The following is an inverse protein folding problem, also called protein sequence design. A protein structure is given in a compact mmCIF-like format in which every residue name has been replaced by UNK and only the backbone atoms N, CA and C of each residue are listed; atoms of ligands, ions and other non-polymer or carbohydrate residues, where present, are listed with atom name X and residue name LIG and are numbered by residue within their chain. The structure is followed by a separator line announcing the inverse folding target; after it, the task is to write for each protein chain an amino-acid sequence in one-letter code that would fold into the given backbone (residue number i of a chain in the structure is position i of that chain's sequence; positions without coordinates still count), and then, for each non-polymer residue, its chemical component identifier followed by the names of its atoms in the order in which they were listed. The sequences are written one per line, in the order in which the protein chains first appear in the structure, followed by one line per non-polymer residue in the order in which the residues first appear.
data_IF_250470302494
#
_entry.id   IF_250470302494
#
_cell.length_a   1.000
_cell.length_b   1.000
_cell.length_c   1.000
_cell.angle_alpha   90.00
_cell.angle_beta   90.00
_cell.angle_gamma   90.00
#
_symmetry.space_group_name_H-M   'P 1'
#
loop_
_entity.id
_entity.type
_entity.pdbx_description
1 polymer ?
#
# COMPACT_ATOMS: atom_id res chain seq x y z
N UNK A 1 -33.74 -8.73 -20.08
CA UNK A 1 -32.19 -9.26 -19.50
C UNK A 1 -32.62 -8.54 -18.58
N UNK A 2 -32.43 -9.36 -17.28
CA UNK A 2 -31.89 -9.28 -16.18
C UNK A 2 -30.59 -9.06 -15.89
N UNK A 3 -30.12 -8.05 -15.54
CA UNK A 3 -28.54 -7.88 -15.57
C UNK A 3 -28.65 -8.77 -13.80
N UNK A 4 -27.29 -9.79 -14.33
CA UNK A 4 -27.16 -10.68 -12.56
C UNK A 4 -26.27 -9.87 -11.92
N UNK A 5 -26.46 -9.65 -10.40
CA UNK A 5 -25.92 -8.85 -9.72
C UNK A 5 -24.34 -9.06 -9.75
N UNK A 6 -23.52 -8.08 -9.91
CA UNK A 6 -22.47 -7.98 -10.16
C UNK A 6 -21.91 -8.09 -8.53
N UNK A 7 -21.21 -9.55 -8.47
CA UNK A 7 -19.93 -9.25 -7.42
C UNK A 7 -19.66 -8.02 -6.96
N UNK A 8 -19.20 -7.99 -5.96
CA UNK A 8 -18.30 -7.00 -5.03
C UNK A 8 -16.54 -7.38 -5.02
N UNK A 9 -15.57 -6.40 -5.53
CA UNK A 9 -14.22 -6.77 -6.20
C UNK A 9 -14.11 -6.80 -3.92
N UNK A 10 -13.08 -7.37 -3.49
CA UNK A 10 -11.97 -7.44 -2.30
C UNK A 10 -12.56 -5.62 -1.96
N UNK A 11 -11.52 -5.17 -2.95
CA UNK A 11 -11.16 -3.43 -2.34
C UNK A 11 -12.74 -2.83 -2.11
N UNK A 12 -14.18 -3.20 -2.82
CA UNK A 12 -15.29 -2.70 -2.23
C UNK A 12 -16.05 -3.38 -1.36
N UNK A 13 -15.92 -4.39 -0.77
CA UNK A 13 -15.92 -5.02 0.48
C UNK A 13 -15.12 -4.19 1.53
N UNK A 14 -13.82 -4.23 1.19
CA UNK A 14 -12.63 -3.68 2.46
C UNK A 14 -13.51 -2.22 3.02
N UNK A 15 -13.45 -1.42 1.67
CA UNK A 15 -13.90 -0.24 1.84
C UNK A 15 -15.36 0.44 2.63
N UNK A 16 -16.41 -0.81 2.47
CA UNK A 16 -17.60 -0.78 2.61
C UNK A 16 -17.39 -1.29 4.04
N UNK A 17 -16.57 -2.22 4.90
CA UNK A 17 -16.37 -2.63 5.92
C UNK A 17 -15.88 -1.47 6.86
N UNK A 18 -14.76 -0.76 6.38
CA UNK A 18 -14.14 0.37 7.14
C UNK A 18 -15.04 1.48 7.40
N UNK A 19 -16.26 1.80 5.89
CA UNK A 19 -16.57 2.82 6.12
C UNK A 19 -17.78 2.82 7.18
N UNK A 20 -18.18 1.75 7.00
CA UNK A 20 -19.47 0.47 8.16
C UNK A 20 -19.04 1.10 9.57
N UNK A 21 -17.73 0.66 9.83
CA UNK A 21 -17.24 1.09 11.14
C UNK A 21 -17.18 2.25 11.91
N UNK A 22 -16.68 3.24 10.70
CA UNK A 22 -16.57 4.51 10.64
C UNK A 22 -18.32 5.54 10.44
N UNK A 23 -19.13 4.84 10.42
CA UNK A 23 -20.74 5.04 9.95
C UNK A 23 -21.15 5.85 11.23
N UNK A 24 -21.73 6.86 10.90
CA UNK A 24 -22.07 7.73 12.28
C UNK A 24 -23.67 8.14 12.10
N UNK A 25 -24.22 8.39 11.05
CA UNK A 25 -25.73 8.19 10.73
C UNK A 25 -26.20 7.03 11.09
N UNK A 26 -26.89 7.10 12.06
CA UNK A 26 -28.50 6.27 12.44
C UNK A 26 -29.04 5.59 11.38
N UNK A 27 -28.79 5.89 9.91
CA UNK A 27 -29.91 5.64 8.94
C UNK A 27 -29.78 4.26 8.04
N UNK A 28 -28.63 3.53 8.46
CA UNK A 28 -28.11 2.00 8.03
C UNK A 28 -28.80 1.17 8.49
N UNK A 29 -29.76 1.46 9.73
CA UNK A 29 -30.26 0.54 10.73
C UNK A 29 -31.14 1.04 11.21
N UNK A 30 -32.39 -0.10 11.38
CA UNK A 30 -33.95 0.11 11.28
C UNK A 30 -34.13 0.44 13.16
N UNK A 31 -32.97 0.51 13.74
CA UNK A 31 -32.92 0.56 14.81
C UNK A 31 -31.85 1.85 15.58
N UNK A 32 -31.41 2.29 14.48
CA UNK A 32 -30.22 3.88 14.66
C UNK A 32 -29.16 3.44 15.24
N UNK A 33 -28.34 2.03 14.89
CA UNK A 33 -27.29 1.26 15.77
C UNK A 33 -25.84 1.65 14.80
N UNK A 34 -24.96 2.34 15.36
CA UNK A 34 -23.95 2.32 14.77
C UNK A 34 -22.75 1.92 16.00
N UNK A 35 -21.40 1.24 15.55
CA UNK A 35 -20.11 0.76 15.83
C UNK A 35 -19.98 2.39 16.89
N UNK A 36 -19.46 3.41 16.87
CA UNK A 36 -19.73 4.62 17.45
C UNK A 36 -20.66 5.09 18.68
N UNK A 37 -21.74 4.72 18.30
CA UNK A 37 -22.59 5.05 19.40
C UNK A 37 -22.08 3.69 20.74
N UNK A 38 -21.45 2.58 20.18
CA UNK A 38 -20.99 1.74 21.33
C UNK A 38 -19.96 1.53 21.30
N UNK A 39 -19.39 2.34 21.33
CA UNK A 39 -17.71 2.50 21.66
C UNK A 39 -16.40 2.19 20.71
N UNK A 40 -17.09 1.94 19.56
CA UNK A 40 -16.60 0.87 18.69
C UNK A 40 -15.98 -0.52 19.01
N UNK A 41 -17.07 -1.66 19.47
CA UNK A 41 -17.40 -2.42 20.14
C UNK A 41 -18.37 -3.14 19.55
N UNK A 42 -18.14 -4.49 19.02
CA UNK A 42 -19.62 -5.47 18.43
C UNK A 42 -19.59 -6.51 18.38
N UNK A 43 -20.35 -7.04 17.66
CA UNK A 43 -19.96 -8.75 17.02
C UNK A 43 -19.85 -8.55 15.49
N UNK A 44 -19.39 -9.39 14.64
CA UNK A 44 -19.12 -9.75 13.76
C UNK A 44 -20.72 -9.50 12.59
N UNK A 45 -22.11 -10.71 13.62
CA UNK A 45 -23.08 -9.91 13.27
C UNK A 45 -23.49 -8.80 12.83
N UNK A 46 -23.34 -7.43 13.84
CA UNK A 46 -23.68 -6.34 13.41
C UNK A 46 -22.71 -5.67 12.53
N UNK A 47 -21.40 -5.98 12.41
CA UNK A 47 -20.68 -5.18 11.49
C UNK A 47 -21.66 -5.81 10.02
N UNK A 48 -21.82 -7.34 9.84
CA UNK A 48 -22.05 -7.53 8.49
C UNK A 48 -23.58 -6.96 8.16
N UNK A 49 -24.37 -7.02 9.20
CA UNK A 49 -25.89 -6.17 9.12
C UNK A 49 -25.47 -4.79 9.11
N UNK A 50 -24.90 -4.02 9.22
CA UNK A 50 -24.46 -2.67 8.92
C UNK A 50 -24.05 -2.16 7.91
N UNK A 51 -23.25 -3.35 7.46
CA UNK A 51 -22.36 -3.10 6.54
C UNK A 51 -23.49 -3.38 5.26
N UNK A 52 -24.32 -4.25 5.01
CA UNK A 52 -25.53 -4.68 4.33
C UNK A 52 -26.37 -3.35 3.85
N UNK A 53 -26.98 -2.82 5.09
CA UNK A 53 -27.25 -1.32 5.19
C UNK A 53 -26.88 -0.88 4.48
N UNK A 54 -25.67 -0.08 4.79
CA UNK A 54 -24.88 0.79 4.20
C UNK A 54 -24.97 0.39 2.53
N UNK A 55 -24.53 -0.90 2.46
CA UNK A 55 -24.54 -0.86 1.27
C UNK A 55 -25.65 -0.88 0.07
N UNK A 56 -26.84 -1.29 0.41
CA UNK A 56 -28.27 -0.29 -0.20
C UNK A 56 -28.15 0.58 -0.13
N UNK A 57 -28.27 1.46 0.98
CA UNK A 57 -28.01 2.48 0.80
C UNK A 57 -27.27 3.43 -0.13
N UNK A 58 -26.01 2.94 -0.50
CA UNK A 58 -25.04 3.51 -1.74
C UNK A 58 -25.47 2.94 -2.99
N UNK A 59 -26.80 1.90 -3.24
CA UNK A 59 -27.39 1.42 -4.16
C UNK A 59 -26.10 0.26 -4.80
N UNK A 60 -24.97 -0.10 -3.56
CA UNK A 60 -23.95 -1.01 -4.45
C UNK A 60 -24.44 -2.15 -4.86
N UNK A 61 -25.39 -2.86 -3.77
CA UNK A 61 -26.28 -3.87 -3.85
C UNK A 61 -27.53 -3.68 -4.03
N UNK A 62 -28.81 -4.51 -4.59
CA UNK A 62 -30.12 -4.07 -4.54
C UNK A 62 -30.47 -4.66 -3.17
N UNK A 63 -31.66 -4.02 -3.23
CA UNK A 63 -32.64 -4.53 -2.29
C UNK A 63 -33.53 -5.27 -2.02
N UNK A 64 -33.34 -6.68 -2.29
CA UNK A 64 -33.77 -7.82 -2.88
C UNK A 64 -34.91 -8.52 -1.75
N UNK A 65 -34.64 -8.19 -0.34
CA UNK A 65 -35.43 -8.54 1.15
C UNK A 65 -35.30 -8.06 2.06
N UNK A 66 -36.09 -7.49 2.54
CA UNK A 66 -36.08 -6.36 4.21
C UNK A 66 -34.94 -6.35 4.92
N UNK A 67 -34.19 -5.22 4.84
CA UNK A 67 -33.34 -4.86 6.45
C UNK A 67 -33.97 -5.29 7.31
N UNK A 68 -33.23 -6.29 8.22
CA UNK A 68 -33.88 -6.77 9.81
C UNK A 68 -33.17 -5.96 10.62
N UNK A 69 -33.53 -5.14 11.73
CA UNK A 69 -32.84 -5.12 13.28
C UNK A 69 -32.91 -6.53 13.60
N UNK A 70 -31.82 -5.98 15.02
CA UNK A 70 -30.99 -7.23 15.38
C UNK A 70 -30.68 -6.18 16.71
N UNK A 71 -30.64 -7.25 18.02
CA UNK A 71 -29.98 -6.65 19.51
C UNK A 71 -28.64 -6.67 19.27
N UNK A 72 -27.82 -5.55 19.66
CA UNK A 72 -26.71 -5.24 19.68
C UNK A 72 -25.94 -6.10 20.46
N UNK A 73 -24.88 -6.43 19.87
CA UNK A 73 -24.02 -7.65 20.58
C UNK A 73 -24.69 -9.23 20.36
N UNK A 74 -25.49 -9.29 19.58
CA UNK A 74 -26.23 -10.49 19.47
C UNK A 74 -24.86 -11.26 18.27
N UNK A 75 -24.86 -12.44 19.04
CA UNK A 75 -24.17 -13.72 17.61
C UNK A 75 -25.13 -14.32 16.97
N UNK A 76 -24.24 -15.17 16.19
CA UNK A 76 -25.27 -16.55 15.26
C UNK A 76 -25.97 -16.27 14.49
N UNK A 77 -25.87 -15.08 13.74
CA UNK A 77 -26.56 -14.66 12.67
C UNK A 77 -25.90 -15.07 11.16
N UNK A 78 -26.22 -16.02 10.99
CA UNK A 78 -25.99 -17.22 9.47
C UNK A 78 -26.30 -16.26 8.22
N UNK A 79 -24.80 -15.74 7.39
CA UNK A 79 -25.46 -14.74 6.03
C UNK A 79 -25.52 -16.18 5.26
N UNK A 80 -26.87 -16.12 4.71
CA UNK A 80 -27.48 -17.09 3.51
C UNK A 80 -28.27 -15.76 2.26
N UNK A 81 -27.44 -16.62 1.39
CA UNK A 81 -28.08 -14.90 0.06
C UNK A 81 -29.15 -14.95 -0.01
N UNK A 82 -30.04 -14.10 -0.10
CA UNK A 82 -31.26 -13.72 -0.70
C UNK A 82 -32.01 -14.56 0.35
N UNK A 83 -31.65 -14.81 1.55
CA UNK A 83 -32.36 -15.37 2.88
C UNK A 83 -32.68 -15.04 3.97
N UNK A 84 -30.98 -14.04 4.55
CA UNK A 84 -30.90 -13.69 5.92
C UNK A 84 -30.14 -12.44 5.67
N UNK A 85 -29.15 -12.56 3.94
CA UNK A 85 -29.20 -11.14 3.50
C UNK A 85 -28.82 -11.01 2.92
N UNK A 86 -28.93 -9.58 1.35
CA UNK A 86 -28.87 -9.15 -0.03
C UNK A 86 -27.77 -9.43 -0.75
N UNK A 87 -26.55 -9.69 0.66
CA UNK A 87 -25.01 -10.23 -0.08
C UNK A 87 -25.35 -11.66 -1.01
N UNK A 88 -24.36 -11.76 -2.18
CA UNK A 88 -24.41 -12.43 -2.89
C UNK A 88 -23.33 -14.34 -2.45
N UNK A 89 -23.41 -15.31 -2.89
CA UNK A 89 -22.39 -16.53 -2.46
C UNK A 89 -20.99 -16.02 -2.06
N UNK A 90 -20.91 -14.77 -3.32
CA UNK A 90 -19.14 -14.94 -3.65
C UNK A 90 -18.69 -13.48 -2.45
N UNK A 91 -19.86 -12.67 -2.50
CA UNK A 91 -19.44 -11.54 -1.50
C UNK A 91 -19.63 -11.62 0.18
N UNK A 92 -20.82 -13.16 0.47
CA UNK A 92 -20.41 -13.63 1.39
C UNK A 92 -18.86 -14.16 1.86
N UNK A 93 -18.35 -14.66 0.90
CA UNK A 93 -17.07 -15.33 0.95
C UNK A 93 -15.92 -14.06 1.18
N UNK A 94 -15.56 -13.32 0.49
CA UNK A 94 -15.07 -12.50 0.42
C UNK A 94 -15.27 -11.35 1.79
N UNK A 95 -16.37 -11.32 2.12
CA UNK A 95 -16.79 -10.48 3.60
C UNK A 95 -15.85 -11.25 4.83
N UNK A 96 -15.94 -12.64 4.96
CA UNK A 96 -15.16 -13.08 5.71
C UNK A 96 -13.48 -13.16 5.47
N UNK A 97 -13.45 -13.30 4.46
CA UNK A 97 -11.94 -13.34 4.28
C UNK A 97 -10.88 -11.45 4.43
N UNK A 98 -12.29 -10.54 4.13
CA UNK A 98 -11.92 -8.87 4.60
C UNK A 98 -11.74 -9.02 5.97
N UNK A 99 -12.51 -9.28 6.93
CA UNK A 99 -12.83 -9.58 7.92
C UNK A 99 -11.47 -9.63 9.00
N UNK A 100 -10.97 -11.03 8.18
CA UNK A 100 -9.95 -11.91 9.31
C UNK A 100 -8.65 -11.15 8.51
N UNK A 101 -8.61 -10.65 7.50
CA UNK A 101 -7.50 -9.54 6.65
C UNK A 101 -7.83 -8.29 8.05
N UNK A 102 -8.71 -7.77 8.12
CA UNK A 102 -8.78 -6.17 8.82
C UNK A 102 -7.92 -7.08 10.50
N UNK A 103 -8.45 -8.25 11.20
CA UNK A 103 -8.03 -8.59 12.15
C UNK A 103 -6.22 -8.92 11.94
N UNK A 104 -5.71 -9.31 10.89
CA UNK A 104 -4.34 -9.44 10.88
C UNK A 104 -3.40 -8.14 10.56
N UNK A 105 -3.83 -7.48 10.35
CA UNK A 105 -4.08 -5.68 10.23
C UNK A 105 -3.49 -5.05 11.21
N UNK A 106 -4.51 -5.66 12.27
CA UNK A 106 -4.44 -5.05 13.60
C UNK A 106 -5.46 -3.48 13.32
N UNK A 107 -6.54 -3.52 12.89
CA UNK A 107 -7.56 -2.43 12.19
C UNK A 107 -8.37 -3.18 13.83
N UNK A 108 -9.02 -4.21 13.82
CA UNK A 108 -9.85 -4.85 14.83
C UNK A 108 -8.95 -5.57 15.42
N UNK A 109 -9.78 -6.55 16.69
CA UNK A 109 -8.84 -7.17 17.37
C UNK A 109 -9.83 -7.96 18.29
N UNK A 110 -10.02 -9.35 18.42
CA UNK A 110 -10.73 -10.40 19.00
C UNK A 110 -11.17 -9.88 20.26
N UNK A 111 -12.58 -9.96 21.37
CA UNK A 111 -12.68 -9.43 22.20
C UNK A 111 -13.59 -7.96 22.04
N UNK A 112 -14.21 -7.70 23.59
CA UNK A 112 -14.70 -6.30 24.24
C UNK A 112 -14.83 -6.31 25.44
N UNK A 113 -14.65 -5.24 25.91
CA UNK A 113 -15.14 -4.94 27.56
C UNK A 113 -16.60 -5.01 27.92
N UNK A 114 -17.06 -5.60 28.64
CA UNK A 114 -18.14 -5.33 29.11
C UNK A 114 -19.21 -7.50 29.05
N UNK A 115 -19.98 -7.54 28.59
CA UNK A 115 -20.38 -8.66 28.71
C UNK A 115 -20.08 -9.20 27.40
N UNK A 116 -18.90 -8.76 26.14
CA UNK A 116 -19.32 -9.74 25.08
C UNK A 116 -17.88 -10.39 25.34
N UNK A 117 -17.35 -10.32 26.48
CA UNK A 117 -15.42 -11.60 26.31
C UNK A 117 -14.58 -10.93 25.56
N UNK A 118 -13.70 -11.69 25.48
CA UNK A 118 -12.49 -11.85 24.96
C UNK A 118 -11.88 -11.91 23.48
N UNK A 119 -12.64 -13.21 23.54
CA UNK A 119 -13.48 -13.94 21.80
C UNK A 119 -14.18 -13.40 20.84
N UNK A 120 -13.56 -13.85 19.83
CA UNK A 120 -14.46 -13.84 18.17
C UNK A 120 -16.16 -14.55 18.86
N UNK A 121 -17.13 -14.29 18.29
CA UNK A 121 -17.07 -13.60 17.38
C UNK A 121 -17.30 -11.93 17.64
N UNK A 122 -17.16 -11.48 19.25
CA UNK A 122 -16.73 -10.47 20.02
C UNK A 122 -15.60 -9.69 19.11
N UNK A 123 -15.63 -8.25 18.91
CA UNK A 123 -14.17 -7.58 18.36
C UNK A 123 -14.57 -6.09 18.70
N UNK A 124 -13.21 -5.37 19.12
CA UNK A 124 -13.46 -4.13 18.87
C UNK A 124 -12.47 -3.66 18.01
N UNK A 125 -12.80 -2.10 17.46
CA UNK A 125 -11.66 -1.25 16.60
C UNK A 125 -10.25 -0.76 17.74
N UNK A 126 -9.46 -1.22 17.39
CA UNK A 126 -8.15 -0.75 17.75
C UNK A 126 -7.86 0.69 18.08
N UNK A 127 -6.95 1.35 18.60
CA UNK A 127 -6.47 2.21 18.75
C UNK A 127 -5.72 2.80 17.54
N UNK A 128 -5.06 2.05 16.73
CA UNK A 128 -4.63 1.92 15.34
C UNK A 128 -5.85 1.87 14.34
N UNK A 129 -6.66 1.09 14.35
CA UNK A 129 -8.08 1.06 13.43
C UNK A 129 -8.84 2.58 13.64
N UNK A 130 -9.00 2.91 14.78
CA UNK A 130 -9.34 4.48 14.86
C UNK A 130 -8.72 5.12 14.17
N UNK A 131 -7.55 5.53 14.45
CA UNK A 131 -6.80 6.42 13.16
C UNK A 131 -7.17 6.22 11.73
N UNK A 132 -6.90 4.74 11.30
CA UNK A 132 -7.34 4.50 9.56
C UNK A 132 -9.02 4.77 9.69
N UNK A 133 -9.51 4.67 10.68
CA UNK A 133 -11.35 5.30 10.22
C UNK A 133 -10.95 6.77 9.95
N UNK A 134 -10.50 7.58 10.86
CA UNK A 134 -10.51 8.86 10.73
C UNK A 134 -10.07 9.54 9.31
N UNK A 135 -8.54 9.06 8.99
CA UNK A 135 -8.03 9.89 8.06
C UNK A 135 -8.82 8.98 6.32
N UNK A 136 -10.20 8.26 6.21
CA UNK A 136 -10.68 8.02 5.01
C UNK A 136 -9.71 8.05 4.03
N UNK A 137 -8.47 7.42 4.13
CA UNK A 137 -7.53 7.02 2.72
C UNK A 137 -7.72 5.87 2.69
N UNK A 138 -7.09 5.89 1.34
CA UNK A 138 -6.85 4.90 0.57
C UNK A 138 -5.07 4.42 1.01
N UNK A 139 -4.77 3.74 2.16
CA UNK A 139 -3.73 2.95 2.93
C UNK A 139 -2.87 2.17 2.11
N UNK A 140 -2.04 1.49 1.43
CA UNK A 140 -1.22 0.59 1.16
C UNK A 140 -1.82 -0.44 1.62
N UNK A 141 -2.69 -0.67 1.69
CA UNK A 141 -3.65 -2.16 1.69
C UNK A 141 -4.63 -2.95 0.65
N UNK A 142 -4.20 -1.44 -0.56
CA UNK A 142 -4.68 -2.31 -1.89
C UNK A 142 -3.66 -2.41 -2.57
N UNK A 143 -2.94 -3.47 -2.32
CA UNK A 143 -1.53 -3.93 -2.91
C UNK A 143 -1.71 -4.17 -4.39
N UNK A 144 -3.11 -4.74 -4.69
CA UNK A 144 -3.30 -4.49 -6.33
C UNK A 144 -3.43 -3.17 -6.63
N UNK A 145 -3.46 -2.16 -6.08
CA UNK A 145 -3.83 -0.77 -7.32
C UNK A 145 -2.20 -0.02 -6.82
N UNK A 146 -1.50 -0.60 -5.86
CA UNK A 146 -0.51 -0.07 -5.59
C UNK A 146 0.54 -0.51 -6.43
N UNK A 147 0.59 -1.86 -6.80
CA UNK A 147 1.37 -2.87 -8.00
C UNK A 147 0.80 -2.21 -9.44
N UNK A 148 -0.75 -1.86 -9.06
CA UNK A 148 -0.99 -1.18 -10.71
C UNK A 148 -0.02 -0.08 -11.38
N UNK A 149 0.13 0.61 -10.27
CA UNK A 149 0.81 2.15 -10.28
C UNK A 149 2.10 1.84 -10.44
N UNK A 150 2.72 0.43 -9.98
CA UNK A 150 4.30 0.91 -10.01
C UNK A 150 4.23 -0.15 -11.20
N UNK A 151 3.47 -1.26 -12.05
CA UNK A 151 3.31 -2.04 -13.32
C UNK A 151 3.27 -0.97 -14.40
N UNK A 152 2.44 0.26 -14.03
CA UNK A 152 2.43 1.18 -15.02
C UNK A 152 3.48 2.23 -15.42
N UNK A 153 4.53 1.92 -14.31
CA UNK A 153 5.82 2.80 -14.66
C UNK A 153 6.25 1.98 -16.35
N UNK A 154 6.82 3.18 -17.11
CA UNK A 154 7.43 2.05 -18.23
C UNK A 154 8.76 1.27 -17.96
N UNK A 155 9.25 0.56 -18.62
CA UNK A 155 10.55 -0.73 -18.16
C UNK A 155 10.63 -0.83 -17.16
N UNK A 156 10.19 -0.95 -16.24
CA UNK A 156 9.88 -1.39 -14.97
C UNK A 156 10.60 -2.93 -14.75
N UNK A 157 11.44 -3.40 -14.18
CA UNK A 157 12.05 -4.37 -13.67
C UNK A 157 10.95 -5.36 -13.06
N UNK A 158 10.97 -6.52 -13.23
CA UNK A 158 10.15 -7.74 -12.48
C UNK A 158 10.59 -7.86 -11.19
N UNK A 159 11.95 -7.74 -10.88
CA UNK A 159 12.45 -8.00 -9.59
C UNK A 159 12.34 -6.73 -9.04
N UNK A 160 12.12 -5.39 -9.49
CA UNK A 160 11.49 -4.41 -8.82
C UNK A 160 10.05 -4.35 -7.91
N UNK A 161 9.12 -5.36 -9.29
CA UNK A 161 8.18 -5.39 -8.91
C UNK A 161 7.92 -6.43 -7.42
N UNK A 162 8.80 -7.58 -7.93
CA UNK A 162 8.69 -8.75 -6.56
C UNK A 162 9.14 -8.11 -5.76
N UNK A 163 10.31 -7.34 -5.46
CA UNK A 163 10.84 -6.87 -4.02
C UNK A 163 9.87 -5.39 -3.54
N UNK A 164 9.07 -4.77 -4.43
CA UNK A 164 7.54 -4.25 -3.74
C UNK A 164 6.95 -4.40 -3.59
N UNK A 165 6.04 -5.74 -3.85
CA UNK A 165 5.45 -6.69 -3.27
C UNK A 165 5.38 -7.55 -2.12
N UNK A 166 6.50 -7.78 -2.01
CA UNK A 166 7.23 -8.56 -0.55
C UNK A 166 6.96 -7.42 0.17
N UNK A 167 7.71 -6.46 -0.05
CA UNK A 167 7.65 -5.12 0.83
C UNK A 167 6.18 -4.73 1.61
N UNK A 168 4.89 -4.97 0.46
CA UNK A 168 3.87 -4.79 0.69
C UNK A 168 3.29 -5.86 1.67
N UNK A 169 3.62 -7.08 1.44
CA UNK A 169 3.04 -8.34 2.56
C UNK A 169 3.84 -8.16 3.63
N UNK A 170 5.15 -7.63 3.89
CA UNK A 170 5.45 -7.56 5.12
C UNK A 170 5.21 -6.52 5.88
N UNK A 171 4.89 -5.03 5.34
CA UNK A 171 3.93 -4.37 6.03
C UNK A 171 2.47 -4.36 6.29
N UNK A 172 1.30 -5.38 5.10
CA UNK A 172 0.35 -5.70 5.79
C UNK A 172 0.13 -6.84 6.74
N UNK A 173 1.79 -7.68 7.26
CA UNK A 173 1.71 -8.54 8.41
C UNK A 173 2.07 -7.96 9.74
N UNK A 174 2.26 -6.47 9.65
CA UNK A 174 2.74 -5.86 10.79
C UNK A 174 4.45 -6.23 10.95
N UNK A 175 4.96 -6.22 10.39
CA UNK A 175 6.35 -6.30 9.87
C UNK A 175 7.21 -5.38 9.45
N UNK A 176 7.11 -4.38 9.94
CA UNK A 176 7.83 -2.85 9.76
C UNK A 176 9.37 -3.07 8.86
N UNK A 177 10.00 -3.72 9.75
CA UNK A 177 11.57 -3.52 9.68
C UNK A 177 11.58 -4.25 8.46
N UNK A 178 10.93 -5.15 8.40
CA UNK A 178 11.24 -6.13 6.93
C UNK A 178 10.79 -5.41 6.04
N UNK A 179 9.97 -4.60 5.62
CA UNK A 179 9.20 -4.20 4.63
C UNK A 179 10.17 -2.84 4.66
N UNK A 180 10.41 -2.17 5.31
CA UNK A 180 11.32 -1.21 4.65
C UNK A 180 13.05 -1.78 4.02
N UNK A 181 13.46 -3.07 4.40
CA UNK A 181 14.58 -3.55 4.02
C UNK A 181 14.04 -4.38 2.39
N UNK A 182 12.80 -4.61 2.26
CA UNK A 182 12.32 -4.68 0.65
C UNK A 182 12.09 -3.73 -0.01
N UNK A 183 11.86 -2.53 0.67
CA UNK A 183 12.11 -1.11 -0.25
C UNK A 183 13.40 -0.96 -0.70
N UNK A 184 14.24 -0.99 0.64
CA UNK A 184 15.72 -1.14 0.10
C UNK A 184 16.37 -2.02 -0.71
N UNK A 185 16.12 -3.30 -1.06
CA UNK A 185 16.48 -4.25 -2.28
C UNK A 185 16.04 -3.82 -3.37
N UNK A 186 14.59 -2.87 -3.66
CA UNK A 186 13.89 -2.82 -4.49
C UNK A 186 14.99 -1.25 -5.00
N UNK A 187 15.44 -0.30 -3.95
CA UNK A 187 16.29 1.13 -4.40
C UNK A 187 17.45 0.54 -5.05
N UNK A 188 17.90 -0.41 -4.05
CA UNK A 188 19.10 -1.03 -5.04
C UNK A 188 19.05 -1.45 -6.54
N UNK A 189 18.19 -2.41 -6.78
CA UNK A 189 18.14 -2.74 -8.01
C UNK A 189 18.03 -1.73 -8.85
N UNK A 190 16.85 -0.42 -8.37
CA UNK A 190 17.17 0.07 -9.41
C UNK A 190 18.35 0.96 -9.60
N UNK A 191 19.37 1.26 -8.75
CA UNK A 191 20.74 1.73 -9.14
C UNK A 191 21.16 1.17 -9.57
N UNK A 192 21.22 -0.32 -9.67
CA UNK A 192 21.84 -1.48 -11.20
C UNK A 192 21.50 -1.00 -12.20
N UNK A 193 20.33 -0.74 -12.03
CA UNK A 193 19.70 -0.38 -13.59
C UNK A 193 19.97 0.93 -13.96
N UNK A 194 20.07 2.05 -13.51
CA UNK A 194 20.46 3.60 -14.04
C UNK A 194 21.96 3.27 -14.03
N UNK A 195 22.37 2.81 -13.57
CA UNK A 195 24.06 2.40 -13.81
C UNK A 195 24.17 1.85 -15.24
N UNK A 196 23.61 0.77 -15.52
CA UNK A 196 23.67 0.00 -16.87
C UNK A 196 22.69 1.37 -18.06
N UNK A 197 21.81 1.79 -17.65
CA UNK A 197 21.37 2.57 -19.00
C UNK A 197 22.06 3.74 -18.67
N UNK A 198 22.88 4.36 -17.96
CA UNK A 198 23.75 5.57 -17.89
C UNK A 198 25.00 5.16 -18.93
N UNK A 199 25.80 4.00 -17.91
CA UNK A 199 27.10 3.11 -18.99
C UNK A 199 26.88 3.35 -20.78
N UNK A 200 25.39 2.85 -20.94
CA UNK A 200 24.91 2.74 -22.34
C UNK A 200 24.80 4.37 -22.91
N UNK A 201 24.72 4.98 -22.40
CA UNK A 201 24.17 6.52 -22.45
C UNK A 201 25.43 7.02 -22.94
N UNK A 202 26.79 7.15 -21.82
CA UNK A 202 27.54 7.27 -21.62
C UNK A 202 28.58 6.92 -22.98
N UNK A 203 28.36 5.62 -23.54
CA UNK A 203 29.23 5.19 -24.64
C UNK A 203 29.02 5.54 -25.63
N UNK A 204 27.77 5.97 -25.80
CA UNK A 204 27.31 6.83 -27.09
C UNK A 204 27.56 8.12 -27.53
N UNK A 205 27.32 9.19 -26.27
CA UNK A 205 27.55 9.98 -26.47
C UNK A 205 28.73 10.77 -25.75
N UNK A 206 29.63 9.92 -24.73
CA UNK A 206 30.58 10.85 -23.98
C UNK A 206 31.92 9.64 -23.75
N UNK A 207 32.67 9.30 -24.30
CA UNK A 207 33.54 8.07 -24.75
C UNK A 207 34.50 8.11 -23.80
N UNK A 208 34.96 8.96 -22.96
CA UNK A 208 35.62 9.21 -22.02
C UNK A 208 35.31 9.11 -20.61
N UNK A 209 34.16 10.00 -20.63
CA UNK A 209 33.37 9.62 -19.33
C UNK A 209 33.19 7.91 -19.09
N UNK A 210 32.28 7.47 -19.92
CA UNK A 210 32.36 5.86 -20.22
C UNK A 210 33.41 5.16 -19.45
N UNK A 211 34.47 5.25 -19.84
CA UNK A 211 35.83 4.23 -19.84
C UNK A 211 35.98 4.45 -18.14
N UNK A 212 36.01 6.11 -18.02
CA UNK A 212 36.43 6.89 -16.35
C UNK A 212 35.09 5.81 -15.41
N UNK A 213 33.96 6.15 -16.01
CA UNK A 213 32.71 5.66 -14.86
C UNK A 213 33.28 4.10 -14.86
N UNK A 214 33.36 3.11 -15.87
CA UNK A 214 33.23 1.61 -15.91
C UNK A 214 34.61 1.44 -15.25
N UNK A 215 35.83 2.03 -15.08
CA UNK A 215 36.72 1.86 -14.39
C UNK A 215 36.60 1.98 -12.60
N UNK A 216 35.90 3.17 -12.10
CA UNK A 216 35.67 3.32 -11.37
C UNK A 216 34.62 2.37 -10.57
N UNK A 217 33.48 1.42 -11.30
CA UNK A 217 32.53 1.24 -11.06
C UNK A 217 33.25 -0.61 -10.57
N UNK A 218 34.07 -1.12 -11.61
CA UNK A 218 34.75 -2.53 -11.19
C UNK A 218 35.45 -2.79 -10.01
N UNK A 219 35.51 -1.02 -8.82
CA UNK A 219 36.14 -1.07 -7.41
C UNK A 219 34.95 -1.41 -6.33
N UNK A 220 33.94 -1.08 -6.92
CA UNK A 220 32.94 -0.18 -5.87
C UNK A 220 32.62 -1.70 -5.33
N UNK A 221 32.25 -2.20 -4.61
CA UNK A 221 31.22 -3.19 -3.92
C UNK A 221 29.83 -2.73 -3.20
N UNK A 222 30.25 -1.73 -2.46
CA UNK A 222 28.49 -1.34 -1.83
C UNK A 222 28.08 -0.21 -2.69
N UNK A 223 26.40 -0.53 -2.56
CA UNK A 223 25.53 0.07 -2.83
C UNK A 223 25.42 1.87 -3.00
N UNK A 224 26.03 1.98 -1.56
CA UNK A 224 26.38 3.69 -1.54
C UNK A 224 27.22 4.10 -2.27
N UNK A 225 28.20 3.18 -2.67
CA UNK A 225 29.37 3.90 -3.36
C UNK A 225 29.18 3.59 -5.06
N UNK A 226 28.15 2.77 -5.24
CA UNK A 226 27.48 3.20 -6.38
C UNK A 226 26.54 4.19 -6.99
N UNK A 227 25.67 4.69 -5.98
CA UNK A 227 24.68 5.51 -6.20
C UNK A 227 25.55 6.98 -6.77
N UNK A 228 26.49 7.22 -5.52
CA UNK A 228 27.44 8.16 -5.23
C UNK A 228 28.35 8.12 -6.62
N UNK A 229 29.01 7.25 -7.52
CA UNK A 229 29.39 7.36 -8.74
C UNK A 229 28.46 7.20 -10.09
N UNK A 230 26.81 6.87 -9.47
CA UNK A 230 25.93 7.11 -10.72
C UNK A 230 25.45 8.89 -10.59
N UNK A 231 26.04 9.65 -9.37
CA UNK A 231 25.29 10.82 -8.60
C UNK A 231 26.91 11.83 -9.76
N UNK A 232 28.03 11.33 -9.61
CA UNK A 232 29.07 12.32 -10.38
C UNK A 232 28.78 12.00 -11.48
N UNK A 233 28.18 11.04 -12.60
CA UNK A 233 28.34 11.12 -13.74
C UNK A 233 27.32 11.74 -14.37
N UNK A 234 25.62 11.31 -13.13
CA UNK A 234 24.64 12.50 -13.26
C UNK A 234 24.89 13.88 -13.22
N UNK A 235 25.99 14.12 -12.59
CA UNK A 235 25.93 15.61 -12.60
C UNK A 235 26.81 15.95 -14.07
N UNK A 236 28.19 15.52 -14.50
CA UNK A 236 28.45 16.01 -16.00
C UNK A 236 27.39 15.92 -16.94
N UNK A 237 26.45 14.88 -16.77
CA UNK A 237 26.19 14.68 -18.17
C UNK A 237 24.48 15.98 -17.74
N UNK A 238 24.05 16.65 -16.38
CA UNK A 238 23.44 17.85 -16.04
C UNK A 238 23.75 18.83 -16.78
N UNK A 239 25.24 19.16 -16.82
CA UNK A 239 26.09 20.42 -17.24
C UNK A 239 26.33 20.64 -18.71
N UNK A 240 26.28 18.75 -19.56
CA UNK A 240 26.73 19.26 -20.86
C UNK A 240 25.40 18.78 -22.34
N UNK A 241 24.41 18.14 -21.39
CA UNK A 241 23.19 18.18 -22.34
C UNK A 241 22.35 19.45 -22.36
N UNK A 242 22.01 19.91 -23.69
CA UNK A 242 21.00 20.79 -24.07
C UNK A 242 19.54 20.43 -24.35
N UNK A 243 19.51 18.65 -24.58
CA UNK A 243 17.99 18.05 -24.63
C UNK A 243 17.30 18.74 -23.73
N UNK A 244 15.97 18.86 -24.51
CA UNK A 244 14.46 19.82 -23.44
C UNK A 244 13.93 18.70 -22.62
N UNK A 245 14.01 17.39 -23.01
CA UNK A 245 13.20 16.46 -22.08
C UNK A 245 13.88 16.43 -20.76
N UNK A 246 15.83 15.90 -21.15
CA UNK A 246 15.85 16.18 -19.99
C UNK A 246 15.82 16.88 -19.05
N UNK A 247 16.28 18.46 -19.51
CA UNK A 247 15.81 19.61 -18.80
C UNK A 247 14.99 19.82 -17.96
N UNK A 248 13.46 19.21 -18.45
CA UNK A 248 12.22 19.00 -17.63
C UNK A 248 12.53 18.02 -17.06
N UNK A 249 12.91 17.18 -16.67
CA UNK A 249 12.97 15.95 -15.75
C UNK A 249 14.14 16.33 -14.66
N UNK A 250 15.08 17.35 -14.91
CA UNK A 250 15.91 17.95 -13.44
C UNK A 250 15.51 18.11 -12.27
N UNK A 251 14.42 18.97 -12.80
CA UNK A 251 13.24 19.66 -11.31
C UNK A 251 12.79 18.25 -10.31
N UNK A 252 12.46 17.21 -10.87
CA UNK A 252 12.39 15.66 -10.48
C UNK A 252 13.58 15.14 -9.46
N UNK A 253 14.55 15.78 -10.16
CA UNK A 253 15.44 14.97 -9.38
C UNK A 253 16.46 16.24 -8.37
N UNK A 254 15.87 16.97 -7.46
CA UNK A 254 16.61 17.74 -6.76
C UNK A 254 17.65 17.38 -5.63
N UNK A 255 18.17 18.28 -4.66
CA UNK A 255 19.39 17.78 -4.28
C UNK A 255 18.30 17.09 -2.80
N UNK A 256 17.50 17.76 -2.53
CA UNK A 256 16.67 16.60 -1.37
C UNK A 256 16.06 15.23 -2.28
N UNK A 257 15.68 15.04 -3.23
CA UNK A 257 15.41 14.04 -3.52
C UNK A 257 16.38 12.94 -3.76
N UNK A 258 17.59 13.44 -4.17
CA UNK A 258 18.93 12.43 -3.83
C UNK A 258 19.20 12.17 -2.75
N UNK A 259 19.35 12.87 -1.63
CA UNK A 259 19.15 12.85 0.04
C UNK A 259 18.07 11.67 0.76
N UNK A 260 17.13 11.78 -0.30
CA UNK A 260 15.79 11.01 0.14
C UNK A 260 16.34 9.68 -0.03
N UNK A 261 16.57 9.30 -1.81
CA UNK A 261 17.32 8.38 -2.34
C UNK A 261 18.59 7.49 -1.30
N UNK A 262 19.44 8.66 -1.23
CA UNK A 262 20.38 7.92 -0.14
C UNK A 262 20.06 7.32 1.30
N UNK A 263 18.94 7.97 1.83
CA UNK A 263 18.46 7.70 2.92
C UNK A 263 17.98 6.58 2.73
N UNK A 264 17.05 5.92 1.83
CA UNK A 264 16.45 4.62 1.08
C UNK A 264 17.55 3.43 1.38
N UNK A 265 18.39 3.83 0.63
CA UNK A 265 19.79 3.11 0.54
C UNK A 265 20.04 2.92 1.93
N UNK A 266 20.47 3.78 2.67
CA UNK A 266 21.15 3.65 4.04
C UNK A 266 19.96 3.13 5.26
N UNK A 267 18.97 3.43 5.16
CA UNK A 267 18.46 2.95 5.93
C UNK A 267 18.20 1.28 5.91
N UNK A 268 17.82 1.15 4.72
CA UNK A 268 17.40 -0.45 4.72
C UNK A 268 18.65 -1.59 4.46
N UNK A 269 19.71 -1.33 4.56
CA UNK A 269 20.66 -2.48 4.98
C UNK A 269 21.44 -2.21 5.75
N UNK A 270 22.17 -0.96 5.88
CA UNK A 270 23.03 -0.70 6.95
C UNK A 270 22.46 -0.23 8.68
N UNK A 271 21.57 0.25 8.01
CA UNK A 271 20.90 0.86 9.77
C UNK A 271 20.01 -0.59 10.41
N UNK A 272 19.25 -0.69 9.69
CA UNK A 272 18.17 -1.72 9.90
C UNK A 272 18.56 -3.36 10.02
N UNK A 273 19.72 -3.90 9.41
CA UNK A 273 20.28 -4.97 9.64
C UNK A 273 21.07 -5.18 10.65
N UNK A 274 21.94 -4.38 11.09
CA UNK A 274 22.45 -4.21 12.39
C UNK A 274 21.26 -4.14 13.60
N UNK A 275 21.24 -4.86 14.98
CA UNK A 275 20.66 -4.37 15.30
C UNK A 275 20.25 -3.40 16.64
N UNK A 276 19.89 -2.26 15.46
CA UNK A 276 19.49 -0.96 15.98
C UNK A 276 18.96 -0.70 16.86
N UNK A 277 18.73 0.49 18.17
CA UNK A 277 17.42 0.59 18.66
C UNK A 277 16.44 1.15 18.53
N UNK A 278 16.48 1.83 16.80
CA UNK A 278 15.84 2.67 16.25
C UNK A 278 14.45 1.56 15.22
N UNK A 279 13.06 1.58 16.34
CA UNK A 279 12.04 0.68 15.55
C UNK A 279 11.31 1.76 14.87
N UNK A 280 10.98 1.13 13.26
CA UNK A 280 10.72 1.39 12.55
C UNK A 280 8.57 1.76 13.24
N UNK A 281 8.12 2.87 13.19
CA UNK A 281 6.47 2.99 13.61
C UNK A 281 5.93 3.07 11.96
N UNK A 282 4.88 2.51 12.07
CA UNK A 282 3.82 1.99 10.76
C UNK A 282 3.52 3.11 9.95
N UNK A 283 3.35 4.41 10.72
CA UNK A 283 2.91 5.71 10.40
C UNK A 283 4.42 5.90 9.46
N UNK A 284 5.67 5.94 9.87
CA UNK A 284 6.56 5.84 9.08
C UNK A 284 6.89 5.30 7.65
N UNK A 285 6.62 3.77 8.20
CA UNK A 285 6.98 2.97 6.99
C UNK A 285 5.54 2.85 5.84
N UNK A 286 4.76 3.73 6.02
CA UNK A 286 3.17 4.66 5.31
C UNK A 286 3.87 5.27 4.39
N UNK A 287 4.59 6.31 4.98
CA UNK A 287 5.27 7.62 4.23
C UNK A 287 6.02 7.32 3.32
N UNK A 288 7.00 6.28 3.39
CA UNK A 288 7.86 5.61 2.90
C UNK A 288 6.91 5.21 1.59
N UNK A 289 6.20 4.55 1.74
CA UNK A 289 5.12 3.56 0.92
C UNK A 289 4.77 4.64 -0.33
N UNK A 290 4.16 5.78 0.46
CA UNK A 290 3.75 6.82 -0.49
C UNK A 290 4.66 7.25 -0.81
N UNK A 291 5.73 7.94 -0.48
CA UNK A 291 6.78 8.52 -1.52
C UNK A 291 7.49 7.62 -2.88
N UNK A 292 7.39 6.41 -2.54
CA UNK A 292 7.62 5.32 -3.42
C UNK A 292 7.63 5.17 -4.46
N UNK A 293 6.42 5.34 -5.20
CA UNK A 293 5.79 5.08 -6.29
C UNK A 293 6.70 6.46 -7.32
N UNK A 294 6.59 7.64 -6.29
CA UNK A 294 7.28 8.73 -6.98
C UNK A 294 8.58 8.46 -7.21
N UNK A 295 9.19 7.86 -6.05
CA UNK A 295 10.59 7.95 -6.33
C UNK A 295 10.93 6.78 -7.58
N UNK A 296 10.26 5.82 -7.85
CA UNK A 296 10.67 4.65 -9.04
C UNK A 296 10.25 5.58 -10.44
N UNK A 297 9.02 6.70 -10.53
CA UNK A 297 8.30 6.71 -11.63
C UNK A 297 9.69 8.13 -12.16
N UNK A 298 10.12 8.91 -11.18
CA UNK A 298 11.35 9.92 -11.31
C UNK A 298 12.32 8.71 -11.99
N UNK A 299 12.94 7.60 -11.42
CA UNK A 299 14.32 7.17 -11.56
C UNK A 299 13.78 6.27 -12.72
N UNK A 300 12.90 5.94 -13.17
CA UNK A 300 12.35 5.31 -14.62
C UNK A 300 12.24 6.33 -16.06
N UNK A 301 11.93 7.35 -15.18
CA UNK A 301 12.11 7.91 -16.38
C UNK A 301 13.85 8.72 -17.15
N UNK A 302 14.78 8.61 -15.99
CA UNK A 302 15.88 8.77 -16.15
C UNK A 302 16.36 7.78 -17.19
N UNK A 303 16.27 6.24 -16.54
CA UNK A 303 16.74 5.33 -17.14
C UNK A 303 15.73 5.50 -18.73
N UNK A 304 15.09 5.59 -19.01
CA UNK A 304 13.99 5.70 -20.44
C UNK A 304 14.80 6.11 -21.10
N UNK A 305 15.22 7.37 -20.61
CA UNK A 305 15.70 8.69 -21.06
C UNK A 305 17.49 8.08 -21.24
N UNK A 306 17.79 7.70 -21.03
CA UNK A 306 19.13 6.92 -21.29
C UNK A 306 19.56 5.96 -22.58
N UNK A 307 18.69 5.12 -22.49
CA UNK A 307 17.74 4.34 -23.03
C UNK A 307 17.85 4.43 -24.51
N UNK A 308 16.79 5.51 -24.54
CA UNK A 308 16.32 6.16 -26.36
C UNK A 308 16.87 6.74 -26.38
N UNK A 309 18.38 7.73 -25.70
CA UNK A 309 19.18 8.73 -26.31
C UNK A 309 20.52 8.54 -26.38
#
# INVERSE_FOLDING_TARGET
MVEEPRDLSSIEIRSLMLDTLAYEEGDIDSEGKTFKLYGYHGTQSDLYRLMEGLAVKRGVIKEDIPLHGAVWGGSGRMLHPHSTTNFSNSDIKNIYEQFHLLLNQGVIAPGAPGNYGPNLPNFHVTEYGLKCLEEHEILPYDIDGYLEKIKNIPSISEWVEFYIKEALQCYNANCMEAAVIMLGLSSEKIIDEQIDALLGYLSRNFNNEHSQMQSELSSIRLASGKFNCYKKYFNVIKNNVTDQAFKYMLPLVDRIAFQVYTNFTRITRNGLAHPSDTKMERIEVLMIFISFIKYCQTQYGFIDYYINH
#
